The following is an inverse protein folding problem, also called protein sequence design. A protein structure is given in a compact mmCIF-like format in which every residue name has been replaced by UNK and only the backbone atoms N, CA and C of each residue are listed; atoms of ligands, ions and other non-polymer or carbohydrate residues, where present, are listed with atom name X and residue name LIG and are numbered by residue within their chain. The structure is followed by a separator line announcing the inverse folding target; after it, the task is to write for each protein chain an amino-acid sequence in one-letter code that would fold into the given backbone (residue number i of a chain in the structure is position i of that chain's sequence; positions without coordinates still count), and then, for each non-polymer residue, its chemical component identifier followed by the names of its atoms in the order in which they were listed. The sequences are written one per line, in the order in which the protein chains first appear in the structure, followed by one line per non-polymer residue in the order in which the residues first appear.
data_IF_089911216674
#
_entry.id   IF_089911216674
#
_cell.length_a   1.000
_cell.length_b   1.000
_cell.length_c   1.000
_cell.angle_alpha   90.00
_cell.angle_beta   90.00
_cell.angle_gamma   90.00
#
_symmetry.space_group_name_H-M   'P 1'
#
loop_
_entity.id
_entity.type
_entity.pdbx_description
1 polymer ?
#
# COMPACT_ATOMS: atom_id res chain seq x y z
N UNK A 1 -13.70 -22.76 11.41
CA UNK A 1 -13.86 -21.17 10.49
C UNK A 1 -14.77 -20.62 11.27
N UNK A 2 -14.99 -19.66 11.31
CA UNK A 2 -16.11 -18.39 11.81
C UNK A 2 -17.42 -18.48 10.49
N UNK A 3 -18.64 -18.25 10.39
CA UNK A 3 -19.35 -18.26 9.54
C UNK A 3 -19.22 -16.53 8.78
N UNK A 4 -18.35 -16.27 9.25
CA UNK A 4 -17.81 -14.18 9.06
C UNK A 4 -16.86 -14.88 8.05
N UNK A 5 -15.79 -15.16 8.25
CA UNK A 5 -14.03 -15.75 7.99
C UNK A 5 -14.78 -16.11 6.22
N UNK A 6 -15.68 -17.05 6.32
CA UNK A 6 -15.72 -17.74 4.93
C UNK A 6 -17.17 -16.99 4.52
N UNK A 7 -17.62 -15.98 4.87
CA UNK A 7 -18.39 -15.22 3.65
C UNK A 7 -17.36 -14.59 3.38
N UNK A 8 -16.26 -13.68 3.77
CA UNK A 8 -15.14 -12.55 3.45
C UNK A 8 -14.81 -13.31 2.38
N UNK A 9 -13.97 -14.87 2.80
CA UNK A 9 -12.75 -15.63 1.63
C UNK A 9 -14.14 -15.87 0.36
N UNK A 10 -15.21 -15.76 0.27
CA UNK A 10 -16.02 -16.21 -0.83
C UNK A 10 -16.29 -14.71 -1.46
N UNK A 11 -16.03 -13.53 -1.17
CA UNK A 11 -16.36 -12.68 -1.47
C UNK A 11 -15.11 -11.91 -2.49
N UNK A 12 -13.74 -12.59 -1.73
CA UNK A 12 -12.56 -12.30 -2.32
C UNK A 12 -12.52 -12.60 -3.42
N UNK A 13 -12.56 -14.45 -3.53
CA UNK A 13 -12.63 -15.16 -4.99
C UNK A 13 -13.49 -14.57 -5.77
N UNK A 14 -14.87 -14.33 -5.89
CA UNK A 14 -15.79 -13.64 -6.53
C UNK A 14 -15.06 -11.99 -6.82
N UNK A 15 -14.45 -11.15 -5.94
CA UNK A 15 -13.88 -9.99 -6.66
C UNK A 15 -12.54 -10.29 -7.34
N UNK A 16 -11.55 -11.16 -6.84
CA UNK A 16 -10.65 -12.18 -7.71
C UNK A 16 -10.26 -12.12 -9.25
N UNK A 17 -12.38 -12.67 -9.73
CA UNK A 17 -12.15 -12.85 -10.81
C UNK A 17 -12.28 -11.56 -11.52
N UNK A 18 -12.64 -10.56 -11.39
CA UNK A 18 -13.12 -9.48 -11.72
C UNK A 18 -11.63 -8.75 -12.10
N UNK A 19 -10.04 -9.30 -11.33
CA UNK A 19 -8.96 -9.02 -11.75
C UNK A 19 -8.68 -9.81 -13.02
N UNK A 20 -9.40 -10.84 -13.35
CA UNK A 20 -8.74 -11.71 -15.06
C UNK A 20 -8.37 -11.08 -15.85
N UNK A 21 -9.31 -10.19 -16.21
CA UNK A 21 -9.48 -10.14 -18.00
C UNK A 21 -7.86 -8.25 -17.61
N UNK A 22 -7.74 -7.82 -16.16
CA UNK A 22 -6.75 -7.24 -16.31
C UNK A 22 -5.06 -7.99 -16.25
N UNK A 23 -5.03 -9.26 -15.78
CA UNK A 23 -4.01 -9.92 -15.86
C UNK A 23 -3.61 -10.67 -17.46
N UNK A 24 -4.86 -10.79 -18.16
CA UNK A 24 -4.71 -11.50 -19.65
C UNK A 24 -4.14 -10.65 -20.41
N UNK A 25 -3.89 -9.01 -20.05
CA UNK A 25 -3.50 -7.92 -20.52
C UNK A 25 -2.35 -7.65 -20.65
N UNK A 26 -1.33 -8.35 -21.58
CA UNK A 26 0.46 -7.94 -20.90
C UNK A 26 0.96 -6.01 -20.43
N UNK A 27 0.23 -5.24 -21.52
CA UNK A 27 0.64 -3.91 -20.94
C UNK A 27 0.16 -3.65 -19.66
N UNK A 28 -1.43 -3.84 -19.34
CA UNK A 28 -1.49 -4.03 -17.65
C UNK A 28 -0.75 -4.66 -17.02
N UNK A 29 -0.58 -6.03 -17.07
CA UNK A 29 0.62 -6.72 -16.15
C UNK A 29 2.18 -5.92 -16.46
N UNK A 30 2.26 -5.40 -17.05
CA UNK A 30 3.55 -4.82 -17.05
C UNK A 30 3.58 -3.09 -16.06
N UNK A 31 2.33 -2.52 -16.43
CA UNK A 31 1.93 -1.70 -15.28
C UNK A 31 1.97 -2.19 -14.20
N UNK A 32 1.17 -2.94 -13.65
CA UNK A 32 0.56 -3.55 -12.20
C UNK A 32 2.01 -4.43 -11.73
N UNK A 33 2.82 -4.75 -12.51
CA UNK A 33 4.59 -5.21 -11.69
C UNK A 33 4.87 -3.83 -11.43
N UNK A 34 5.46 -3.40 -12.59
CA UNK A 34 5.95 -1.82 -11.87
C UNK A 34 5.29 -1.27 -11.02
N UNK A 35 4.25 -1.01 -10.47
CA UNK A 35 3.61 -0.45 -9.57
C UNK A 35 4.01 -1.04 -8.11
N UNK A 36 3.70 -2.30 -8.09
CA UNK A 36 4.19 -3.22 -7.05
C UNK A 36 5.64 -3.25 -6.53
N UNK A 37 6.52 -3.31 -7.32
CA UNK A 37 8.21 -3.10 -7.31
C UNK A 37 8.18 -1.48 -6.53
N UNK A 38 7.59 -1.03 -7.47
CA UNK A 38 7.94 0.90 -6.82
C UNK A 38 7.37 1.09 -5.82
N UNK A 39 6.39 0.36 -5.17
CA UNK A 39 5.79 0.35 -3.76
C UNK A 39 6.47 -0.58 -2.81
N UNK A 40 7.52 -0.86 -3.11
CA UNK A 40 8.34 -2.31 -2.31
C UNK A 40 9.14 -0.93 -1.34
N UNK A 41 8.61 -1.66 -0.29
CA UNK A 41 9.59 -0.95 1.05
C UNK A 41 8.74 1.19 1.30
N UNK A 42 8.00 1.09 0.21
CA UNK A 42 7.60 2.70 0.17
C UNK A 42 8.43 3.45 -0.29
N UNK A 43 9.73 2.52 -1.05
CA UNK A 43 10.53 3.19 -2.57
C UNK A 43 9.93 5.06 -3.58
N UNK A 44 9.11 4.89 -3.75
CA UNK A 44 8.50 5.81 -4.37
C UNK A 44 7.97 7.00 -3.59
N UNK A 45 7.49 7.02 -2.51
CA UNK A 45 7.26 7.92 -1.47
C UNK A 45 8.29 8.56 -0.97
N UNK A 46 9.82 7.82 -0.85
CA UNK A 46 10.94 8.41 -0.11
C UNK A 46 11.29 9.51 -1.34
N UNK A 47 11.16 8.25 -2.85
CA UNK A 47 11.65 9.42 -3.85
C UNK A 47 10.59 10.96 -4.23
N UNK A 48 9.53 10.93 -3.86
CA UNK A 48 8.60 11.88 -3.95
C UNK A 48 9.07 12.73 -2.44
N UNK A 49 9.83 12.52 -1.44
CA UNK A 49 10.27 13.21 -0.37
C UNK A 49 11.25 13.29 -0.97
N UNK A 50 12.45 12.98 -1.41
CA UNK A 50 13.89 13.16 -1.59
C UNK A 50 13.35 14.72 -2.67
N UNK A 51 12.77 14.40 -3.90
CA UNK A 51 12.24 15.32 -5.14
C UNK A 51 11.90 16.63 -4.27
N UNK A 52 10.68 16.09 -3.41
CA UNK A 52 9.62 17.51 -3.44
C UNK A 52 11.15 18.35 -2.17
N UNK A 53 12.11 17.83 -1.57
CA UNK A 53 12.74 18.91 -0.93
C UNK A 53 13.42 19.20 -1.60
N UNK A 54 14.43 18.71 -2.66
CA UNK A 54 15.08 18.95 -4.20
C UNK A 54 15.20 20.36 -4.74
N UNK A 55 13.61 20.23 -5.13
CA UNK A 55 13.03 21.45 -5.52
C UNK A 55 11.92 22.52 -5.13
N UNK A 56 12.44 22.53 -3.70
CA UNK A 56 11.05 23.22 -2.47
C UNK A 56 9.91 23.07 -2.76
N UNK A 57 9.89 21.90 -3.22
CA UNK A 57 7.84 22.00 -2.56
C UNK A 57 7.73 21.15 -1.40
N UNK A 58 9.02 20.61 -0.96
CA UNK A 58 8.92 20.16 0.62
C UNK A 58 10.32 20.72 1.70
N UNK A 59 10.44 20.69 2.83
CA UNK A 59 11.36 20.68 3.44
C UNK A 59 12.02 19.94 3.79
N UNK A 60 13.64 19.53 3.64
CA UNK A 60 14.46 18.43 4.33
C UNK A 60 14.01 17.63 5.33
N UNK A 61 13.56 18.59 6.31
CA UNK A 61 12.80 18.54 7.61
C UNK A 61 11.36 17.39 7.04
N UNK A 62 10.64 17.74 6.52
CA UNK A 62 9.21 17.00 5.59
C UNK A 62 9.86 15.71 5.06
N UNK A 63 10.76 15.56 4.07
CA UNK A 63 11.28 14.40 3.44
C UNK A 63 11.77 13.46 5.14
N UNK A 64 12.78 13.59 5.95
CA UNK A 64 13.18 12.97 6.35
C UNK A 64 12.10 12.65 7.60
N UNK A 65 11.02 13.53 8.57
CA UNK A 65 9.89 13.35 8.68
C UNK A 65 9.13 12.10 8.27
N UNK A 66 8.59 11.92 6.88
CA UNK A 66 7.94 10.54 6.37
C UNK A 66 8.56 9.72 5.66
N UNK A 67 10.03 9.49 5.91
CA UNK A 67 11.13 8.62 6.24
C UNK A 67 10.62 7.98 7.41
N UNK A 68 10.81 8.69 8.13
CA UNK A 68 10.39 7.67 9.61
C UNK A 68 9.36 7.56 10.01
N UNK A 69 8.68 8.27 9.76
CA UNK A 69 6.89 8.14 9.56
C UNK A 69 6.57 6.67 8.95
N UNK A 70 7.09 6.19 8.00
CA UNK A 70 6.60 5.29 7.13
C UNK A 70 7.52 4.04 7.79
N UNK A 71 8.50 4.12 8.43
CA UNK A 71 9.88 3.25 9.26
C UNK A 71 8.45 2.63 10.35
N UNK A 72 8.41 3.41 11.07
CA UNK A 72 7.14 3.50 12.22
C UNK A 72 6.14 2.25 11.72
N UNK A 73 5.10 3.32 11.14
CA UNK A 73 4.04 2.45 10.11
C UNK A 73 4.24 1.01 9.90
N UNK A 74 5.36 1.09 8.92
CA UNK A 74 5.82 -0.09 8.98
C UNK A 74 6.53 -1.32 9.89
N UNK A 75 7.10 -0.84 10.79
CA UNK A 75 7.37 -1.57 11.89
C UNK A 75 6.07 -1.91 12.88
N UNK A 76 4.70 -1.27 12.81
CA UNK A 76 3.69 -1.39 13.98
C UNK A 76 2.94 -2.31 13.00
N UNK A 77 3.12 -1.94 11.93
CA UNK A 77 2.34 -2.97 10.56
C UNK A 77 2.89 -4.46 10.80
N UNK A 78 3.96 -4.40 10.94
CA UNK A 78 4.50 -5.98 10.27
C UNK A 78 4.88 -6.95 11.51
N UNK A 79 4.98 -5.89 12.45
CA UNK A 79 5.49 -6.58 13.87
C UNK A 79 4.27 -6.43 14.88
N UNK A 80 3.52 -5.69 14.59
CA UNK A 80 2.12 -6.00 15.46
C UNK A 80 0.98 -6.39 14.70
N UNK A 81 0.56 -5.90 13.99
CA UNK A 81 -0.95 -6.18 13.33
C UNK A 81 -0.72 -7.86 12.79
N UNK A 82 -0.13 -7.68 12.00
CA UNK A 82 0.58 -8.98 11.00
C UNK A 82 0.61 -10.38 11.82
N UNK A 83 0.83 -10.31 13.11
CA UNK A 83 1.71 -11.62 13.75
C UNK A 83 0.33 -11.98 14.62
N UNK A 84 -0.64 -10.84 14.42
CA UNK A 84 -1.95 -11.34 15.55
C UNK A 84 -2.91 -12.19 14.04
N UNK A 85 -2.48 -12.03 12.84
CA UNK A 85 -3.14 -12.91 11.98
C UNK A 85 -2.30 -13.66 11.03
N UNK A 86 -2.81 -14.66 10.24
CA UNK A 86 -2.21 -16.29 9.97
C UNK A 86 -3.42 -16.09 8.62
N UNK A 87 -2.93 -15.50 7.15
CA UNK A 87 -4.07 -15.45 6.36
C UNK A 87 -2.74 -15.79 5.36
N UNK A 88 -2.88 -17.11 4.26
CA UNK A 88 -2.58 -17.56 3.49
C UNK A 88 -2.61 -16.17 2.06
N UNK A 89 -1.48 -16.28 0.76
CA UNK A 89 -2.00 -15.54 -0.20
C UNK A 89 -2.70 -16.08 -1.29
N UNK A 90 -3.07 -15.58 -2.22
CA UNK A 90 -3.61 -15.92 -3.54
C UNK A 90 -2.52 -16.96 -4.14
N UNK A 91 -1.12 -16.70 -4.37
CA UNK A 91 -0.46 -17.63 -4.81
C UNK A 91 0.23 -18.20 -4.19
N UNK A 92 -0.60 -18.91 -3.02
CA UNK A 92 0.54 -19.62 -2.55
C UNK A 92 -0.04 -21.37 -3.07
N UNK A 93 -0.77 -21.28 -4.62
CA UNK A 93 -1.42 -22.20 -5.68
C UNK A 93 -0.08 -21.93 -6.92
N UNK A 94 1.15 -21.17 -6.93
CA UNK A 94 1.56 -20.65 -7.81
C UNK A 94 1.15 -20.11 -8.96
N UNK A 95 1.64 -18.81 -9.54
CA UNK A 95 0.91 -17.96 -10.38
C UNK A 95 2.35 -17.59 -11.18
N UNK A 96 2.34 -18.38 -12.03
CA UNK A 96 4.06 -17.55 -12.69
C UNK A 96 4.06 -16.57 -13.81
N UNK A 97 2.69 -16.24 -13.60
CA UNK A 97 2.44 -14.88 -14.72
C UNK A 97 3.35 -13.73 -14.13
N UNK A 98 3.80 -13.03 -12.90
CA UNK A 98 4.29 -12.33 -11.99
C UNK A 98 5.63 -12.35 -11.56
N UNK A 99 6.23 -11.71 -11.42
CA UNK A 99 8.02 -11.82 -11.12
C UNK A 99 8.03 -10.38 -10.24
N UNK A 100 7.49 -10.57 -8.97
CA UNK A 100 7.20 -9.84 -7.91
C UNK A 100 7.46 -10.97 -6.71
N UNK A 101 8.43 -9.76 -5.39
CA UNK A 101 8.49 -10.38 -4.24
C UNK A 101 7.98 -11.10 -3.35
N UNK A 102 7.70 -12.23 -2.98
CA UNK A 102 6.56 -12.83 -2.26
C UNK A 102 7.02 -12.94 -0.96
N UNK A 103 6.62 -11.72 0.11
CA UNK A 103 6.56 -11.81 1.64
C UNK A 103 6.56 -13.43 2.51
N UNK A 104 7.29 -13.80 3.39
CA UNK A 104 6.50 -14.79 3.64
C UNK A 104 5.79 -14.79 4.66
N UNK A 105 5.42 -12.95 5.09
CA UNK A 105 4.99 -12.75 6.12
C UNK A 105 3.16 -13.00 6.16
N UNK A 106 2.27 -13.06 6.66
CA UNK A 106 0.36 -13.07 6.72
C UNK A 106 0.30 -11.64 5.79
N UNK A 107 -0.71 -12.58 5.12
CA UNK A 107 -1.34 -11.52 3.81
C UNK A 107 -2.00 -10.54 3.92
N UNK A 108 -3.01 -10.91 5.36
CA UNK A 108 -3.51 -9.61 5.79
C UNK A 108 -2.75 -8.68 7.26
N UNK A 109 -3.18 -7.72 7.00
CA UNK A 109 -3.14 -6.77 6.09
C UNK A 109 -1.92 -6.55 5.12
N UNK A 110 -2.58 -5.82 3.98
CA UNK A 110 -1.98 -5.85 2.96
C UNK A 110 -0.83 -4.33 3.43
N UNK A 111 0.45 -4.36 3.82
CA UNK A 111 1.79 -3.03 4.19
C UNK A 111 1.36 -2.57 2.82
N UNK A 112 1.76 -2.64 1.56
CA UNK A 112 1.98 -1.76 0.79
C UNK A 112 0.63 -0.53 0.62
N UNK A 113 -0.93 -1.44 0.32
CA UNK A 113 -1.71 -0.87 0.70
C UNK A 113 -1.84 -0.07 2.03
N UNK A 114 -1.61 -0.05 3.26
CA UNK A 114 -1.50 0.32 4.34
C UNK A 114 -0.26 1.58 4.19
N UNK A 115 1.09 1.19 3.66
CA UNK A 115 2.22 2.33 3.62
C UNK A 115 1.80 3.53 2.69
N UNK A 116 1.07 2.82 1.62
CA UNK A 116 0.49 3.72 0.17
C UNK A 116 -0.25 4.98 0.58
N UNK A 117 -1.60 4.50 1.46
CA UNK A 117 -2.46 5.37 2.10
C UNK A 117 -1.84 6.56 3.29
N UNK A 118 -1.11 5.51 4.10
CA UNK A 118 -0.18 6.76 4.90
C UNK A 118 0.28 7.57 4.32
N UNK A 119 1.86 7.07 3.30
CA UNK A 119 2.84 8.43 2.83
C UNK A 119 1.52 9.37 2.39
N UNK A 120 0.22 9.14 1.28
CA UNK A 120 -0.51 9.76 0.97
C UNK A 120 -1.60 10.80 1.84
N UNK A 121 -1.84 10.28 2.80
CA UNK A 121 -2.46 11.14 3.95
C UNK A 121 -1.21 12.20 4.28
N UNK A 122 -0.09 12.29 4.62
CA UNK A 122 1.29 13.00 5.13
C UNK A 122 1.23 13.83 4.19
N UNK A 123 1.52 13.61 3.09
CA UNK A 123 2.27 14.39 1.94
C UNK A 123 0.80 15.43 1.81
N UNK A 124 -0.61 14.72 1.73
CA UNK A 124 -1.23 15.76 1.53
C UNK A 124 -1.73 16.82 2.47
N UNK A 125 -1.50 16.49 3.97
CA UNK A 125 -1.03 18.12 4.83
C UNK A 125 -0.04 18.76 4.46
N UNK A 126 1.03 18.53 3.49
CA UNK A 126 1.96 19.73 3.11
C UNK A 126 2.16 20.15 1.82
N UNK A 127 0.63 19.20 0.96
CA UNK A 127 1.15 19.83 -0.63
C UNK A 127 -0.12 20.76 -0.69
N UNK A 128 -0.37 21.32 -2.45
CA UNK A 128 -1.22 22.24 -2.58
C UNK A 128 -2.85 20.91 -3.12
N UNK A 129 -3.88 21.13 -3.10
CA UNK A 129 -5.10 20.65 -3.49
C UNK A 129 -4.38 19.60 -4.94
N UNK A 130 -4.16 20.13 -6.03
CA UNK A 130 -3.97 19.11 -7.22
C UNK A 130 -2.87 17.97 -6.93
N UNK A 131 -1.53 18.01 -6.50
CA UNK A 131 -1.03 16.89 -6.02
C UNK A 131 -1.64 15.99 -4.65
N UNK A 132 -2.82 16.28 -3.76
CA UNK A 132 -3.12 15.55 -2.95
C UNK A 132 -4.46 14.08 -3.43
N UNK A 133 -4.83 14.68 -5.26
CA UNK A 133 -5.45 13.82 -5.82
C UNK A 133 -4.61 12.87 -6.34
N UNK A 134 -3.46 13.10 -6.86
CA UNK A 134 -2.34 12.58 -7.55
C UNK A 134 -2.08 11.36 -6.51
N UNK A 135 -1.58 12.03 -4.96
CA UNK A 135 -1.13 11.09 -3.93
C UNK A 135 -2.04 9.85 -3.57
N UNK A 136 -3.49 10.02 -3.76
CA UNK A 136 -4.32 8.99 -3.50
C UNK A 136 -4.39 8.59 -4.68
N UNK A 137 -4.33 8.66 -6.17
CA UNK A 137 -4.60 7.77 -7.55
C UNK A 137 -2.98 7.03 -6.84
N UNK A 138 -2.03 7.27 -7.01
CA UNK A 138 -1.11 6.79 -6.81
C UNK A 138 -0.69 5.51 -5.53
N UNK A 139 -1.40 5.92 -4.56
CA UNK A 139 -1.80 5.08 -3.31
C UNK A 139 -2.78 3.55 -3.77
N UNK A 140 -3.93 4.13 -4.86
CA UNK A 140 -4.90 3.17 -5.27
C UNK A 140 -4.47 2.05 -6.17
N UNK A 141 -3.79 2.99 -7.16
CA UNK A 141 -2.82 2.06 -8.52
C UNK A 141 -2.02 1.07 -7.40
N UNK A 142 -0.86 1.66 -6.31
CA UNK A 142 0.01 0.61 -5.75
C UNK A 142 -0.96 -0.50 -4.67
N UNK A 143 -2.06 -0.17 -4.12
CA UNK A 143 -3.12 -1.14 -3.99
C UNK A 143 -3.52 -1.80 -4.37
N UNK A 144 -3.93 -1.78 -5.74
CA UNK A 144 -4.85 -2.23 -6.79
C UNK A 144 -3.76 -3.36 -7.13
N UNK A 145 -2.46 -2.85 -7.66
CA UNK A 145 -0.87 -4.01 -8.27
C UNK A 145 -1.41 -5.40 -7.47
N UNK A 146 -1.51 -4.95 -5.73
CA UNK A 146 -1.35 -6.49 -5.33
C UNK A 146 -2.13 -7.21 -5.59
N UNK A 147 -3.59 -6.79 -5.70
CA UNK A 147 -4.93 -8.16 -6.36
C UNK A 147 -4.28 -8.57 -7.54
N UNK A 148 -4.04 -7.56 -8.23
CA UNK A 148 -3.86 -7.78 -9.73
C UNK A 148 -2.35 -8.92 -9.37
N UNK A 149 -1.63 -8.75 -8.98
CA UNK A 149 -0.14 -9.48 -9.23
C UNK A 149 -0.68 -10.66 -7.83
N UNK A 150 -1.40 -11.25 -7.58
CA UNK A 150 -2.35 -11.91 -7.09
C UNK A 150 -1.24 -12.26 -5.34
N UNK A 151 -1.09 -11.57 -4.90
CA UNK A 151 0.08 -11.44 -3.47
C UNK A 151 -1.17 -11.57 -2.51
N UNK A 152 -2.17 -10.45 -2.62
CA UNK A 152 -3.12 -10.01 -1.69
C UNK A 152 -4.63 -10.03 -2.62
N UNK A 153 -5.42 -10.56 -1.35
CA UNK A 153 -6.90 -10.45 -1.01
C UNK A 153 -7.43 -8.68 -1.62
N UNK A 154 -8.84 -8.93 -1.82
CA UNK A 154 -9.44 -7.34 -1.84
C UNK A 154 -9.77 -6.69 -0.78
N UNK A 155 -10.27 -7.74 0.07
CA UNK A 155 -10.34 -7.24 1.66
C UNK A 155 -8.64 -6.75 2.36
N UNK A 156 -7.70 -7.61 2.00
CA UNK A 156 -6.63 -7.29 2.52
C UNK A 156 -6.02 -5.87 2.35
N UNK A 157 -6.27 -5.50 1.34
CA UNK A 157 -5.93 -4.15 0.61
C UNK A 157 -6.81 -3.06 1.26
N UNK A 158 -8.20 -3.34 1.24
CA UNK A 158 -9.32 -2.43 2.07
C UNK A 158 -8.64 -2.32 3.13
N UNK A 159 -8.58 -3.46 4.14
CA UNK A 159 -8.56 -3.17 5.38
C UNK A 159 -6.94 -2.16 5.52
N UNK A 160 -5.85 -2.65 4.99
CA UNK A 160 -4.33 -2.32 4.69
C UNK A 160 -4.90 -0.76 4.70
N UNK A 161 -5.53 0.05 3.21
CA UNK A 161 -5.61 1.37 3.09
C UNK A 161 -6.53 2.06 4.27
N UNK A 162 -7.07 1.61 4.71
CA UNK A 162 -7.97 1.78 6.22
C UNK A 162 -7.10 2.32 7.38
N UNK A 163 -6.07 1.16 7.82
CA UNK A 163 -5.55 1.48 8.58
C UNK A 163 -3.97 2.64 7.96
N UNK A 164 -3.44 2.22 7.19
CA UNK A 164 -2.82 3.32 6.87
C UNK A 164 -3.20 4.52 6.70
N UNK A 165 -4.51 4.63 6.30
CA UNK A 165 -5.49 6.19 6.22
C UNK A 165 -5.63 6.70 7.59
N UNK A 166 -5.85 5.76 8.72
CA UNK A 166 -6.61 6.06 10.17
C UNK A 166 -4.69 6.69 10.95
N UNK A 167 -3.71 6.10 10.56
CA UNK A 167 -2.39 5.89 11.21
C UNK A 167 -1.90 7.57 10.74
N UNK A 168 -2.12 7.39 9.52
CA UNK A 168 -1.43 8.53 8.47
C UNK A 168 -2.17 9.91 9.02
N UNK A 169 -3.67 9.98 9.58
CA UNK A 169 -4.38 11.10 10.42
C UNK A 169 -3.66 11.31 11.51
N UNK A 170 -3.54 10.12 12.39
CA UNK A 170 -2.96 10.67 13.84
C UNK A 170 -1.65 11.36 13.68
N UNK A 171 -0.76 10.46 12.43
CA UNK A 171 0.82 11.17 12.52
C UNK A 171 0.72 12.59 11.93
N UNK A 172 -0.21 13.23 11.11
CA UNK A 172 -0.05 14.23 10.78
C UNK A 172 -0.39 14.98 11.41
N UNK A 173 -1.26 15.08 12.80
CA UNK A 173 -1.38 15.80 14.36
C UNK A 173 -0.23 16.35 14.74
N UNK A 174 0.86 15.13 14.31
CA UNK A 174 2.39 15.50 15.14
C UNK A 174 3.24 16.66 13.86
N UNK A 175 2.80 16.14 12.75
CA UNK A 175 3.91 17.07 11.74
C UNK A 175 3.37 18.72 11.63
N UNK A 176 2.44 18.88 12.20
CA UNK A 176 2.08 20.60 11.87
C UNK A 176 3.39 21.18 12.01
N UNK A 177 4.03 21.22 12.77
CA UNK A 177 4.63 21.94 13.23
C UNK A 177 6.52 22.20 12.46
N UNK A 178 6.31 20.90 11.24
CA UNK A 178 7.49 20.50 10.54
C UNK A 178 7.58 21.58 9.05
N UNK A 179 8.42 22.45 9.43
CA UNK A 179 8.44 23.62 8.06
C UNK A 179 9.22 23.62 7.11
#
# INVERSE_FOLDING_TARGET
MSSFVSRVDRLDERLDALFEPLRNSRPLVYVFNTSSAVGDFGAIWHVIGVVGALNGALSWGQAVALAALMGTESLLLNQGVKRIFRRTRPTAAGDDRFTVRRPLTSSFPSGHASSAFFAAVILSGWASTGWVVTFFVVAVVIALSRVVVRIHHVSDIVVGSLVGALLGTIAVQFTATIT
#
